data_IF_623888735212
#
_entry.id   IF_623888735212
#
_cell.length_a   1.000
_cell.length_b   1.000
_cell.length_c   1.000
_cell.angle_alpha   90.00
_cell.angle_beta   90.00
_cell.angle_gamma   90.00
#
_symmetry.space_group_name_H-M   'P 1'
#
loop_
_entity.id
_entity.type
_entity.pdbx_description
1 polymer ?
#
# COMPACT_ATOMS: atom_id res chain seq x y z
N UNK A 1 -19.64 19.41 9.89
CA UNK A 1 -19.32 18.87 9.31
C UNK A 1 -19.87 18.36 8.33
N UNK A 2 -20.62 18.45 7.42
CA UNK A 2 -21.42 17.64 5.85
C UNK A 2 -20.54 16.59 5.87
N UNK A 3 -20.84 15.50 6.39
CA UNK A 3 -20.55 14.26 5.27
C UNK A 3 -21.42 14.40 3.59
N UNK A 4 -21.29 14.52 2.75
CA UNK A 4 -21.64 13.88 1.38
C UNK A 4 -22.07 13.05 0.96
N UNK A 5 -23.13 12.58 1.41
CA UNK A 5 -23.96 11.36 1.29
C UNK A 5 -24.11 11.43 -0.73
N UNK A 6 -23.15 11.04 -1.29
CA UNK A 6 -22.83 10.85 -2.42
C UNK A 6 -22.42 9.10 -2.60
N UNK A 7 -22.29 8.42 -1.69
CA UNK A 7 -21.54 7.16 -1.32
C UNK A 7 -21.94 5.76 -2.24
N UNK A 8 -22.96 5.85 -3.05
CA UNK A 8 -23.36 4.68 -4.01
C UNK A 8 -22.64 4.56 -5.44
N UNK A 9 -22.07 5.65 -6.18
CA UNK A 9 -21.43 5.90 -7.06
C UNK A 9 -19.66 6.27 -7.35
N UNK A 10 -18.94 6.88 -6.17
CA UNK A 10 -17.73 7.65 -5.95
C UNK A 10 -17.19 6.44 -5.67
N UNK A 11 -17.79 5.43 -4.72
CA UNK A 11 -16.47 3.66 -4.88
C UNK A 11 -16.51 3.22 -6.38
N UNK A 12 -17.47 2.69 -7.34
CA UNK A 12 -17.31 2.33 -8.54
C UNK A 12 -16.94 3.35 -9.72
N UNK A 13 -16.24 4.50 -9.23
CA UNK A 13 -15.60 5.36 -10.08
C UNK A 13 -14.08 6.11 -9.37
N UNK A 14 -14.03 5.40 -8.45
CA UNK A 14 -12.50 5.32 -8.20
C UNK A 14 -11.65 4.42 -7.39
N UNK A 15 -10.32 4.58 -7.32
CA UNK A 15 -9.23 3.75 -6.38
C UNK A 15 -8.42 4.51 -5.57
N UNK A 16 -7.80 3.75 -4.81
CA UNK A 16 -7.34 4.27 -4.01
C UNK A 16 -5.54 3.99 -3.78
N UNK A 17 -5.17 5.12 -3.43
CA UNK A 17 -3.42 4.20 -3.14
C UNK A 17 -3.09 5.04 -1.88
N UNK A 18 -3.03 3.86 -0.77
CA UNK A 18 -2.80 4.15 0.47
C UNK A 18 -1.29 3.84 0.43
N UNK A 19 -0.41 5.06 0.46
CA UNK A 19 0.90 5.24 1.24
C UNK A 19 1.27 4.95 2.92
N UNK A 20 2.15 4.38 3.25
CA UNK A 20 2.62 4.27 4.64
C UNK A 20 3.75 4.12 5.12
N UNK A 21 3.93 4.33 6.40
CA UNK A 21 4.86 4.45 6.94
C UNK A 21 5.31 3.64 8.71
N UNK A 22 5.88 2.36 8.51
CA UNK A 22 5.44 1.95 9.57
C UNK A 22 6.70 1.67 10.23
N UNK A 23 7.48 2.84 9.99
CA UNK A 23 8.83 2.56 10.86
C UNK A 23 9.92 1.74 11.27
N UNK A 24 9.75 0.54 10.80
CA UNK A 24 11.22 -0.02 10.42
C UNK A 24 12.16 -0.11 9.64
N UNK A 25 13.15 -0.80 10.81
CA UNK A 25 14.65 -0.66 10.58
C UNK A 25 14.77 -0.96 8.59
N UNK A 26 14.00 -1.55 8.23
CA UNK A 26 14.42 -1.38 6.72
C UNK A 26 14.02 0.03 5.69
N UNK A 27 12.64 0.48 6.99
CA UNK A 27 12.20 2.08 5.94
C UNK A 27 13.37 2.94 6.29
N UNK A 28 13.88 2.93 7.41
CA UNK A 28 15.33 3.56 8.26
C UNK A 28 15.91 4.31 6.69
N UNK A 29 17.04 2.33 6.09
CA UNK A 29 17.87 2.54 5.66
C UNK A 29 17.20 3.07 4.36
N UNK A 30 15.73 3.17 3.80
CA UNK A 30 15.22 3.81 2.61
C UNK A 30 14.98 5.39 2.57
N UNK A 31 14.55 5.64 4.02
CA UNK A 31 14.17 7.26 4.44
C UNK A 31 15.55 8.09 4.38
N UNK A 32 16.69 7.31 4.93
CA UNK A 32 18.12 7.86 5.42
C UNK A 32 18.30 8.34 3.68
N UNK A 33 17.97 7.91 2.52
CA UNK A 33 18.13 8.04 1.16
C UNK A 33 17.17 8.85 0.71
N UNK A 34 16.10 9.22 0.90
CA UNK A 34 14.85 9.41 0.36
C UNK A 34 14.08 10.85 0.60
N UNK A 35 14.57 10.87 2.03
CA UNK A 35 13.52 12.02 2.94
C UNK A 35 12.33 12.07 2.92
N UNK A 36 11.36 10.53 2.12
CA UNK A 36 10.17 11.06 2.24
C UNK A 36 9.33 10.35 3.09
N UNK A 37 7.83 11.03 3.35
CA UNK A 37 7.40 10.93 4.56
C UNK A 37 6.80 9.90 4.47
N UNK A 38 6.55 8.72 3.40
CA UNK A 38 6.04 7.78 3.56
C UNK A 38 7.04 6.53 2.42
N UNK A 39 7.26 5.34 2.57
CA UNK A 39 8.29 4.10 2.15
C UNK A 39 7.58 2.98 1.26
N UNK A 40 5.96 3.00 1.53
CA UNK A 40 5.51 1.98 1.08
C UNK A 40 4.15 2.22 0.33
N UNK A 41 3.80 1.82 -0.63
CA UNK A 41 2.30 1.76 -1.04
C UNK A 41 2.00 1.06 -1.23
N UNK A 42 0.15 1.00 -0.97
CA UNK A 42 -0.28 -0.06 -1.42
C UNK A 42 -1.51 0.48 -2.79
N UNK A 43 -2.35 -0.28 -3.62
CA UNK A 43 -3.26 -0.11 -4.56
C UNK A 43 -4.90 -0.87 -3.71
N UNK A 44 -5.63 -0.01 -3.47
CA UNK A 44 -7.01 -0.14 -2.90
C UNK A 44 -7.71 0.33 -4.11
N UNK A 45 -8.65 -0.91 -3.82
CA UNK A 45 -10.37 -0.70 -4.77
C UNK A 45 -11.37 -0.01 -4.44
N UNK A 46 -11.73 0.04 -2.62
CA UNK A 46 -12.40 0.85 -2.17
C UNK A 46 -12.17 1.59 -0.86
N UNK A 47 -13.09 2.52 -0.84
CA UNK A 47 -12.36 3.55 0.48
C UNK A 47 -12.48 3.22 1.76
N UNK A 48 -13.24 1.84 2.09
CA UNK A 48 -12.81 0.65 3.49
C UNK A 48 -11.46 0.34 3.73
N UNK A 49 -10.74 -0.06 2.88
CA UNK A 49 -9.52 -0.54 2.60
C UNK A 49 -9.45 -2.12 3.03
N UNK A 50 -10.48 -2.87 2.49
CA UNK A 50 -11.59 -3.97 2.61
C UNK A 50 -10.17 -5.01 1.78
N UNK A 51 -10.07 -4.58 0.67
CA UNK A 51 -8.93 -4.95 -0.70
C UNK A 51 -8.07 -4.18 -0.87
N UNK A 52 -6.74 -4.27 0.11
CA UNK A 52 -5.23 -3.13 -0.45
C UNK A 52 -4.36 -4.46 -1.19
N UNK A 53 -3.71 -4.43 -1.92
CA UNK A 53 -2.72 -4.87 -3.20
C UNK A 53 -1.19 -4.32 -3.14
N UNK A 54 -0.25 -5.02 -2.26
CA UNK A 54 1.01 -4.76 -2.54
C UNK A 54 2.33 -5.61 -3.06
N UNK A 55 3.31 -4.90 -3.59
CA UNK A 55 4.17 -6.37 -3.64
C UNK A 55 5.22 -5.52 -2.46
N UNK A 56 5.45 -6.62 -1.87
CA UNK A 56 6.15 -6.44 -0.45
C UNK A 56 6.92 -8.03 -0.04
N UNK A 57 7.44 -8.48 1.14
CA UNK A 57 7.93 -9.40 1.74
C UNK A 57 7.13 -9.98 2.22
N UNK A 58 6.93 -11.40 2.03
CA UNK A 58 5.99 -12.24 2.54
C UNK A 58 6.31 -12.39 3.86
N UNK A 59 7.47 -12.24 4.12
CA UNK A 59 8.21 -12.72 5.82
C UNK A 59 9.12 -11.60 5.68
N UNK A 60 8.85 -10.93 7.71
CA UNK A 60 10.02 -10.19 7.91
C UNK A 60 11.20 -10.79 8.12
N UNK A 61 11.67 -11.73 8.47
CA UNK A 61 12.53 -12.23 8.72
C UNK A 61 13.65 -12.98 7.61
N UNK A 62 12.62 -12.97 6.18
CA UNK A 62 13.62 -13.51 5.21
C UNK A 62 13.41 -12.68 4.59
N UNK A 63 14.24 -11.41 3.61
CA UNK A 63 14.17 -10.53 2.70
C UNK A 63 13.99 -10.94 1.18
N UNK A 64 14.39 -11.57 1.02
CA UNK A 64 14.27 -12.44 -0.43
C UNK A 64 13.02 -12.67 -0.53
N UNK A 65 11.81 -12.86 0.45
CA UNK A 65 10.85 -14.08 0.41
C UNK A 65 10.36 -12.91 -0.12
N UNK A 66 9.87 -12.27 -1.34
CA UNK A 66 8.70 -11.58 -1.00
C UNK A 66 8.13 -11.75 -2.48
N UNK A 67 6.89 -10.87 -2.72
CA UNK A 67 6.30 -10.88 -4.33
C UNK A 67 4.89 -10.34 -4.08
N UNK A 68 3.56 -10.75 -4.87
CA UNK A 68 2.67 -9.90 -4.46
C UNK A 68 1.99 -10.57 -3.19
N UNK A 69 1.47 -9.49 -2.27
CA UNK A 69 0.80 -9.18 -1.65
C UNK A 69 -0.75 -8.97 -1.29
N UNK A 70 -1.69 -9.40 -0.40
CA UNK A 70 -2.94 -8.72 -0.32
C UNK A 70 -2.74 -8.66 1.27
N UNK A 71 -3.00 -7.73 1.57
CA UNK A 71 -2.75 -7.30 3.08
C UNK A 71 -4.21 -7.07 3.72
N UNK A 72 -4.22 -7.45 5.13
CA UNK A 72 -5.48 -6.91 5.56
C UNK A 72 -4.86 -5.90 6.95
N UNK A 73 -5.26 -4.79 6.57
CA UNK A 73 -5.24 -4.08 7.13
C UNK A 73 -5.54 -3.89 8.79
N UNK A 74 -6.28 -4.93 8.99
CA UNK A 74 -6.08 -5.11 10.93
C UNK A 74 -5.06 -6.28 11.31
N UNK A 75 -4.34 -7.17 10.33
CA UNK A 75 -3.72 -7.98 10.26
C UNK A 75 -2.16 -7.67 10.19
N UNK A 76 -1.30 -8.99 10.41
CA UNK A 76 -0.06 -9.04 9.78
C UNK A 76 1.23 -7.58 10.45
N UNK A 77 1.63 -7.01 9.49
CA UNK A 77 2.64 -5.47 9.69
C UNK A 77 1.98 -4.83 10.47
N UNK A 78 0.10 -4.39 9.84
CA UNK A 78 0.33 -3.49 10.52
C UNK A 78 -0.65 -3.34 12.20
N UNK A 79 -0.66 -4.87 12.08
CA UNK A 79 -1.10 -4.81 14.01
C UNK A 79 -0.08 -5.23 14.58
N UNK A 80 1.58 -5.30 13.97
CA UNK A 80 2.79 -5.30 14.87
C UNK A 80 3.15 -3.99 14.68
N UNK A 81 2.94 -3.30 13.76
CA UNK A 81 3.03 -1.70 13.91
C UNK A 81 1.88 -0.80 13.83
N UNK A 82 0.98 -0.57 15.34
CA UNK A 82 0.13 -0.03 15.48
C UNK A 82 0.16 1.49 15.45
N UNK A 83 0.84 1.90 15.34
CA UNK A 83 1.69 3.25 15.03
C UNK A 83 2.30 3.78 13.82
N UNK A 84 1.20 2.77 13.13
CA UNK A 84 1.71 3.56 11.54
C UNK A 84 0.74 4.48 10.85
N UNK A 85 1.75 5.55 10.20
CA UNK A 85 1.31 6.75 9.66
C UNK A 85 1.03 6.33 8.10
N UNK A 86 -0.26 6.76 7.71
CA UNK A 86 -0.68 7.05 6.46
C UNK A 86 -0.94 8.00 5.41
N UNK A 87 -0.98 8.06 4.39
CA UNK A 87 -1.75 8.88 3.48
C UNK A 87 -2.67 8.13 2.66
N UNK A 88 -3.84 8.61 3.02
CA UNK A 88 -5.01 7.53 1.78
C UNK A 88 -5.03 8.57 0.59
N UNK A 89 -4.95 8.07 -0.44
CA UNK A 89 -5.29 8.86 -1.94
C UNK A 89 -6.25 8.83 -2.58
N UNK A 90 -7.19 9.14 -3.50
CA UNK A 90 -7.98 8.89 -3.96
C UNK A 90 -8.22 9.32 -5.68
N UNK A 91 -8.03 8.66 -6.46
CA UNK A 91 -8.00 8.80 -8.34
C UNK A 91 -9.36 7.98 -8.69
N UNK A 92 -9.70 9.09 -9.02
CA UNK A 92 -11.05 9.50 -9.69
C UNK A 92 -11.00 8.78 -11.35
N UNK A 93 -11.08 7.67 -11.85
CA UNK A 93 -11.81 6.98 -12.77
C UNK A 93 -13.02 6.79 -13.35
N UNK A 94 -12.95 6.17 -14.66
CA UNK A 94 -13.81 5.67 -15.32
C UNK A 94 -14.24 4.09 -14.92
N UNK A 95 -15.49 3.76 -14.84
CA UNK A 95 -15.78 1.86 -14.17
C UNK A 95 -15.06 1.30 -15.41
N UNK A 96 -14.08 1.73 -16.46
CA UNK A 96 -13.82 0.64 -17.55
C UNK A 96 -12.45 0.85 -16.95
N UNK A 97 -11.99 1.88 -16.77
CA UNK A 97 -10.34 1.93 -15.90
C UNK A 97 -10.45 0.93 -14.88
N UNK A 98 -11.57 1.19 -14.22
CA UNK A 98 -11.27 0.91 -12.54
C UNK A 98 -11.60 -1.24 -13.03
N UNK A 99 -12.83 -1.43 -13.93
CA UNK A 99 -12.29 -2.45 -14.63
C UNK A 99 -11.30 -2.99 -15.15
N UNK A 100 -10.88 -2.51 -16.02
CA UNK A 100 -9.31 -2.82 -16.25
C UNK A 100 -8.07 -3.41 -14.95
N UNK A 101 -8.25 -2.05 -13.62
CA UNK A 101 -7.23 -2.00 -12.76
C UNK A 101 -8.03 -3.63 -11.90
N UNK A 102 -8.77 -3.91 -11.96
CA UNK A 102 -9.43 -4.98 -11.19
C UNK A 102 -8.75 -6.41 -11.96
N UNK A 103 -9.48 -6.22 -13.33
CA UNK A 103 -8.55 -7.45 -14.12
C UNK A 103 -6.90 -7.73 -14.09
N UNK A 104 -6.09 -6.62 -14.20
CA UNK A 104 -4.68 -6.23 -13.66
C UNK A 104 -4.49 -7.26 -12.45
N UNK A 105 -4.99 -6.16 -11.47
CA UNK A 105 -4.86 -7.10 -10.05
C UNK A 105 -5.15 -8.58 -10.09
N UNK A 106 -6.04 -8.93 -10.56
CA UNK A 106 -6.31 -10.47 -10.92
C UNK A 106 -5.23 -11.05 -11.08
N UNK A 107 -4.76 -10.79 -12.75
CA UNK A 107 -3.60 -11.36 -13.34
C UNK A 107 -2.67 -11.21 -12.12
N UNK A 108 -1.99 -10.32 -11.50
CA UNK A 108 -1.06 -10.56 -10.70
C UNK A 108 -1.32 -11.23 -9.66
N UNK A 109 -2.28 -11.84 -9.15
CA UNK A 109 -3.17 -12.66 -8.23
C UNK A 109 -2.79 -13.94 -8.55
N UNK A 110 -3.67 -14.50 -9.86
CA UNK A 110 -3.19 -15.73 -10.60
C UNK A 110 -2.03 -16.49 -10.62
N UNK A 111 -0.70 -15.01 -11.40
CA UNK A 111 0.41 -15.55 -11.62
C UNK A 111 1.37 -15.76 -10.14
N UNK A 112 1.07 -15.10 -9.14
CA UNK A 112 1.40 -15.05 -7.47
C UNK A 112 2.86 -15.66 -7.40
N UNK A 113 2.93 -17.42 -7.65
CA UNK A 113 4.18 -17.84 -7.58
C UNK A 113 5.50 -17.61 -8.68
N UNK A 114 4.72 -17.10 -9.79
CA UNK A 114 5.53 -16.44 -10.76
C UNK A 114 6.76 -15.17 -10.44
N UNK A 115 5.86 -14.48 -9.47
CA UNK A 115 6.55 -13.14 -9.29
C UNK A 115 7.92 -13.04 -8.04
N UNK A 116 8.40 -13.24 -8.14
CA UNK A 116 9.29 -11.93 -6.56
C UNK A 116 9.40 -11.09 -6.45
N UNK A 117 9.99 -10.76 -4.98
CA UNK A 117 10.24 -9.08 -4.67
C UNK A 117 11.33 -8.61 -5.28
N UNK A 118 11.56 -7.57 -5.83
CA UNK A 118 12.75 -6.96 -6.58
C UNK A 118 13.60 -6.47 -5.28
N UNK A 119 14.07 -6.86 -4.49
CA UNK A 119 15.02 -5.77 -3.56
C UNK A 119 16.41 -5.58 -4.49
N UNK A 120 16.58 -5.97 -5.22
CA UNK A 120 18.02 -5.43 -6.49
C UNK A 120 17.68 -4.51 -7.22
N UNK A 121 16.25 -4.22 -7.66
CA UNK A 121 15.89 -3.01 -8.24
C UNK A 121 15.35 -1.69 -7.05
N UNK A 122 14.80 -2.22 -6.02
CA UNK A 122 14.79 -1.20 -4.95
C UNK A 122 16.11 -0.23 -4.47
N UNK A 123 17.14 -1.48 -4.72
CA UNK A 123 18.78 -0.54 -4.69
C UNK A 123 18.98 0.21 -5.65
N UNK A 124 18.42 -0.11 -6.61
CA UNK A 124 18.55 0.49 -8.21
C UNK A 124 18.09 2.26 -8.05
N UNK A 125 17.09 2.00 -7.51
CA UNK A 125 16.12 2.87 -7.64
C UNK A 125 16.44 3.84 -6.57
N UNK A 126 16.87 3.23 -5.41
CA UNK A 126 18.07 4.44 -4.57
C UNK A 126 18.93 5.14 -5.12
N UNK A 127 19.63 4.71 -6.29
CA UNK A 127 20.81 4.96 -6.82
C UNK A 127 20.71 5.31 -8.93
N UNK A 128 19.12 5.70 -8.58
CA UNK A 128 18.82 6.46 -9.79
C UNK A 128 19.29 5.41 -11.11
N UNK A 129 19.40 4.02 -10.85
CA UNK A 129 19.83 3.10 -11.98
C UNK A 129 18.81 2.87 -12.46
N UNK A 130 18.20 2.37 -13.71
CA UNK A 130 17.19 2.01 -14.46
C UNK A 130 17.70 0.36 -15.01
N UNK A 131 17.16 -0.58 -13.60
CA UNK A 131 17.80 -1.97 -13.54
C UNK A 131 16.37 -2.82 -13.34
N UNK A 132 16.00 -2.77 -15.13
CA UNK A 132 15.05 -3.94 -15.33
C UNK A 132 15.13 -5.32 -14.67
N UNK A 133 14.02 -6.02 -13.58
CA UNK A 133 14.37 -7.22 -13.41
C UNK A 133 13.26 -7.94 -14.07
N UNK A 134 13.59 -8.59 -14.89
CA UNK A 134 12.30 -9.87 -15.21
C UNK A 134 11.59 -10.45 -14.13
N UNK A 135 10.09 -10.32 -13.80
CA UNK A 135 9.41 -10.63 -12.60
C UNK A 135 9.57 -10.44 -11.31
N UNK A 136 10.06 -9.10 -10.89
CA UNK A 136 10.54 -8.49 -9.66
C UNK A 136 9.94 -6.96 -9.84
N UNK A 137 8.96 -6.98 -8.59
CA UNK A 137 8.03 -5.50 -8.82
C UNK A 137 8.54 -5.11 -7.61
N UNK A 138 8.59 -3.92 -7.38
CA UNK A 138 8.77 -2.83 -5.91
C UNK A 138 7.07 -2.41 -5.96
N UNK A 139 6.61 -1.88 -4.46
CA UNK A 139 5.38 -1.43 -4.40
C UNK A 139 4.60 -0.69 -4.99
N UNK A 140 5.29 0.55 -5.53
CA UNK A 140 5.33 1.79 -6.10
C UNK A 140 5.19 1.38 -7.41
N UNK A 141 6.39 0.51 -7.97
CA UNK A 141 6.24 0.55 -9.44
C UNK A 141 4.72 -0.80 -9.90
N UNK A 142 4.62 -1.41 -9.00
CA UNK A 142 3.57 -2.28 -8.94
C UNK A 142 2.09 -1.33 -9.08
N UNK A 143 1.96 -0.72 -8.02
CA UNK A 143 0.43 0.38 -8.68
C UNK A 143 0.62 1.42 -9.82
N UNK A 144 1.60 1.61 -10.11
CA UNK A 144 1.58 2.32 -10.95
C UNK A 144 2.05 1.82 -12.25
N UNK A 145 2.35 0.16 -12.43
CA UNK A 145 1.83 -0.68 -13.29
C UNK A 145 0.45 -0.85 -13.75
N UNK A 146 -0.31 -1.04 -12.91
CA UNK A 146 -1.61 -1.12 -12.21
C UNK A 146 -2.59 0.09 -13.03
N UNK A 147 -2.05 1.21 -13.03
CA UNK A 147 -2.32 2.00 -13.10
C UNK A 147 -2.03 2.55 -14.71
N UNK A 148 -1.21 2.06 -15.54
CA UNK A 148 -0.63 2.06 -16.94
C UNK A 148 -1.59 1.07 -17.96
N UNK A 149 -1.31 0.13 -17.00
CA UNK A 149 -1.98 -1.12 -17.86
C UNK A 149 -3.25 -0.93 -18.04
N UNK A 150 -4.29 -0.30 -16.64
CA UNK A 150 -5.63 0.38 -17.03
C UNK A 150 -5.79 1.61 -17.85
N UNK A 151 -4.67 1.98 -18.66
CA UNK A 151 -5.17 3.14 -19.41
C UNK A 151 -4.87 4.99 -18.58
N UNK A 152 -4.41 4.31 -17.62
CA UNK A 152 -4.14 5.84 -16.52
C UNK A 152 -2.74 6.04 -16.90
N UNK A 153 -2.02 6.47 -17.83
CA UNK A 153 -0.63 7.55 -17.93
C UNK A 153 -0.29 8.54 -17.17
N UNK A 154 -0.14 8.48 -15.81
CA UNK A 154 0.23 9.44 -14.75
C UNK A 154 1.62 9.88 -15.16
N UNK A 155 2.45 9.51 -15.50
CA UNK A 155 4.00 9.66 -15.59
C UNK A 155 4.40 9.56 -17.07
N UNK A 156 5.24 10.23 -17.57
CA UNK A 156 6.26 10.27 -19.03
C UNK A 156 7.13 9.65 -18.31
N UNK A 157 7.67 8.74 -17.62
CA UNK A 157 8.53 7.78 -17.48
C UNK A 157 8.26 6.23 -17.11
N UNK A 158 8.84 5.03 -17.30
CA UNK A 158 8.72 3.90 -16.82
C UNK A 158 8.11 3.65 -15.55
N UNK A 159 7.23 2.88 -14.91
CA UNK A 159 6.91 2.43 -13.92
C UNK A 159 7.87 1.98 -12.73
N UNK A 160 8.86 1.52 -13.00
CA UNK A 160 10.86 1.46 -12.36
C UNK A 160 10.90 2.30 -11.76
N UNK A 161 10.70 3.98 -12.34
CA UNK A 161 11.17 5.11 -11.26
C UNK A 161 10.00 5.80 -10.75
N UNK A 162 8.98 5.31 -10.68
CA UNK A 162 8.19 5.46 -9.42
C UNK A 162 8.06 5.55 -8.28
N UNK A 163 8.00 6.16 -7.63
CA UNK A 163 8.43 6.34 -6.02
C UNK A 163 6.80 6.72 -5.20
N UNK A 164 6.51 6.43 -3.99
CA UNK A 164 5.68 6.55 -3.18
C UNK A 164 5.45 8.00 -3.22
N UNK A 165 6.53 8.92 -2.98
CA UNK A 165 6.49 10.58 -2.87
C UNK A 165 5.70 10.80 -4.50
N UNK A 166 6.29 10.16 -5.40
CA UNK A 166 5.52 10.59 -6.81
C UNK A 166 3.57 10.80 -6.55
N UNK A 167 3.42 9.74 -6.34
CA UNK A 167 1.64 9.54 -5.83
C UNK A 167 1.30 10.43 -5.16
N UNK A 168 1.91 10.97 -4.04
CA UNK A 168 1.55 12.02 -3.14
C UNK A 168 1.68 13.14 -3.89
N UNK A 169 2.21 13.73 -4.47
CA UNK A 169 2.02 15.10 -5.17
C UNK A 169 1.75 15.11 -6.64
N UNK A 170 1.04 13.99 -6.86
CA UNK A 170 0.50 14.27 -8.15
C UNK A 170 -0.62 14.67 -8.33
N UNK A 171 -1.11 15.67 -9.35
CA UNK A 171 -2.43 16.62 -9.14
C UNK A 171 -3.86 15.87 -9.23
N UNK A 172 -3.47 14.45 -10.16
CA UNK A 172 -4.60 13.62 -10.31
C UNK A 172 -5.48 13.30 -8.74
N UNK A 173 -4.13 13.28 -8.10
CA UNK A 173 -4.96 12.39 -7.00
C UNK A 173 -5.45 13.75 -5.80
N UNK A 174 -6.50 13.30 -5.02
CA UNK A 174 -7.27 13.59 -3.72
C UNK A 174 -6.66 13.22 -2.46
N UNK A 175 -6.16 13.89 -1.60
CA UNK A 175 -5.79 13.39 -0.46
C UNK A 175 -6.90 13.34 0.46
N UNK A 176 -7.49 11.87 0.63
CA UNK A 176 -8.69 11.91 1.20
C UNK A 176 -8.31 11.61 2.87
N UNK A 177 -7.54 10.96 2.86
CA UNK A 177 -7.14 11.30 4.46
C UNK A 177 -5.71 11.28 4.85
N UNK A 178 -4.90 11.54 6.16
CA UNK A 178 -3.91 11.45 6.44
C UNK A 178 -3.46 11.20 7.79
N UNK A 179 -2.72 10.52 9.00
CA UNK A 179 -2.91 10.26 10.25
C UNK A 179 -2.40 9.26 10.53
N UNK A 180 -2.92 8.93 11.76
CA UNK A 180 -2.70 6.94 12.06
C UNK A 180 -3.20 6.20 11.25
N UNK A 181 -2.97 4.85 10.90
CA UNK A 181 -4.41 4.17 10.52
C UNK A 181 -5.13 3.84 10.96
N UNK A 182 -4.99 3.52 12.21
CA UNK A 182 -6.28 2.80 13.22
C UNK A 182 -7.14 4.00 13.34
N UNK A 183 -6.87 5.20 13.10
CA UNK A 183 -7.63 6.52 13.31
C UNK A 183 -8.38 7.06 12.67
N UNK A 184 -8.42 5.84 10.87
CA UNK A 184 -9.37 5.97 9.86
C UNK A 184 -10.26 5.72 9.92
N UNK A 185 -11.33 6.71 9.79
CA UNK A 185 -12.89 6.64 9.93
C UNK A 185 -13.55 5.26 9.34
N UNK A 186 -13.12 4.98 8.34
CA UNK A 186 -13.98 3.96 7.43
C UNK A 186 -13.33 2.33 7.80
N UNK A 187 -12.38 2.37 8.57
CA UNK A 187 -12.03 1.35 9.14
C UNK A 187 -13.01 0.93 10.28
N UNK A 188 -13.48 -0.64 9.89
CA UNK A 188 -14.28 -1.59 11.03
C UNK A 188 -13.59 -1.22 12.39
N UNK A 189 -14.85 -0.90 13.29
CA UNK A 189 -13.95 -0.27 14.44
C UNK A 189 -14.01 -1.92 15.51
N UNK A 190 -15.18 -2.50 15.00
CA UNK A 190 -15.16 -3.78 15.61
C UNK A 190 -13.91 -4.18 15.47
N UNK A 191 -13.46 -4.81 14.67
CA UNK A 191 -12.05 -5.55 14.33
C UNK A 191 -11.45 -4.60 15.01
N UNK A 192 -11.20 -3.31 15.10
CA UNK A 192 -9.71 -2.67 15.53
C UNK A 192 -9.91 -3.53 17.09
N UNK A 193 -11.23 -2.90 17.97
CA UNK A 193 -11.12 -3.25 19.27
C UNK A 193 -11.02 -4.43 19.37
N UNK A 194 -11.13 -5.96 19.01
CA UNK A 194 -10.79 -6.85 18.92
C UNK A 194 -9.67 -6.68 19.21
N UNK A 195 -8.60 -6.25 18.41
CA UNK A 195 -7.26 -6.33 18.51
C UNK A 195 -6.47 -5.83 19.29
N UNK A 196 -7.05 -4.33 19.77
CA UNK A 196 -6.83 -3.83 21.00
C UNK A 196 -7.14 -4.54 21.92
N UNK A 197 -8.29 -4.90 22.62
CA UNK A 197 -8.65 -6.21 23.12
C UNK A 197 -7.42 -7.27 23.81
N UNK A 198 -7.20 -7.93 22.25
CA UNK A 198 -6.06 -8.81 22.40
C UNK A 198 -4.51 -8.07 22.96
N UNK A 199 -4.52 -7.64 22.61
CA UNK A 199 -2.99 -6.29 22.16
C UNK A 199 -3.19 -6.42 24.36
N UNK A 200 -4.14 -6.07 24.43
CA UNK A 200 -3.95 -5.70 26.55
C UNK A 200 -4.23 -7.00 27.21
N UNK A 201 -4.61 -7.91 26.97
CA UNK A 201 -4.55 -9.09 27.89
C UNK A 201 -3.39 -10.09 27.11
N UNK A 202 -2.52 -10.08 26.21
CA UNK A 202 -1.25 -9.99 26.04
C UNK A 202 -0.43 -10.15 26.80
N UNK A 203 -0.27 -8.27 26.98
CA UNK A 203 0.40 -7.33 27.90
C UNK A 203 0.20 -7.54 29.38
N UNK A 204 -0.98 -7.84 29.97
CA UNK A 204 -1.25 -8.29 30.65
C UNK A 204 -0.93 -9.77 31.29
N UNK A 205 -0.76 -10.67 30.76
CA UNK A 205 -0.17 -12.07 30.67
C UNK A 205 1.34 -12.05 31.00
N UNK A 206 1.72 -11.39 29.71
CA UNK A 206 3.66 -11.20 29.92
C UNK A 206 3.90 -10.46 31.68
N UNK A 207 2.82 -9.47 31.60
CA UNK A 207 3.33 -8.88 33.30
C UNK A 207 3.31 -9.61 34.22
N UNK A 208 2.06 -10.50 34.53
CA UNK A 208 1.95 -11.62 35.24
C UNK A 208 3.11 -12.48 35.32
N UNK A 209 4.15 -12.89 34.06
CA UNK A 209 4.99 -14.27 33.88
C UNK A 209 6.18 -13.81 34.28
N UNK A 210 6.10 -12.52 34.92
CA UNK A 210 7.98 -11.76 35.55
C UNK A 210 7.94 -11.77 36.82
#
# INVERSE_FOLDING_TARGET
MIYNTDGDNDSESSIYVLLTDTGTLFTTLIKSFTAAPYNHAFLALDAELNDVFSFGRKCPRKPWAGGFVEEDVYEGTFRQFPGTRCALLRLRISKQQRDAAIRTVRSFQKEKHVYRYNLIGLLGVLMNLDIETKNAYFCSQFVSEVLRKSGLSLWDRPSTLVTPNDFLHHPAFDIVYEGLLYDYPLLNRDRLKYIQNVEEVASELEEQAV
#
